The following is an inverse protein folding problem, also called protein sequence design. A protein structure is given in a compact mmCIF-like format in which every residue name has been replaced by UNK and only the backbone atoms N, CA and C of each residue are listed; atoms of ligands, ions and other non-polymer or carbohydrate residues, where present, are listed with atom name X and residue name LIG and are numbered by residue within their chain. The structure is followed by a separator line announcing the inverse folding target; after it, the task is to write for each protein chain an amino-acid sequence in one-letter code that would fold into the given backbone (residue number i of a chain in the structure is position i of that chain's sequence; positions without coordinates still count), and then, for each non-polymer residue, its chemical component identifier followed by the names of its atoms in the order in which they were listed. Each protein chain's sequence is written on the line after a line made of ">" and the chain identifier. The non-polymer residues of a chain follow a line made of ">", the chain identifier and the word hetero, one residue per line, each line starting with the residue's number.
data_IF_056192133254
#
_entry.id   IF_056192133254
#
_cell.length_a   1.000
_cell.length_b   1.000
_cell.length_c   1.000
_cell.angle_alpha   90.00
_cell.angle_beta   90.00
_cell.angle_gamma   90.00
#
_symmetry.space_group_name_H-M   'P 1'
#
loop_
_entity.id
_entity.type
_entity.pdbx_description
1 polymer ?
#
# COMPACT_ATOMS: atom_id res chain seq x y z
N UNK A 1 16.03 73.47 6.35
CA UNK A 1 16.30 71.81 7.27
C UNK A 1 15.40 71.71 7.97
N UNK A 2 14.74 72.15 8.26
CA UNK A 2 12.67 71.35 8.77
C UNK A 2 12.20 70.60 7.66
N UNK A 3 12.05 71.06 6.38
CA UNK A 3 11.08 70.61 5.72
C UNK A 3 11.93 69.13 4.86
N UNK A 4 13.34 69.09 5.83
CA UNK A 4 13.52 67.70 4.74
C UNK A 4 13.29 66.63 5.82
N UNK A 5 13.35 66.60 6.77
CA UNK A 5 13.19 65.67 8.61
C UNK A 5 11.56 65.62 8.44
N UNK A 6 10.86 66.08 8.09
CA UNK A 6 9.28 65.61 7.93
C UNK A 6 9.04 64.92 6.66
N UNK A 7 9.84 65.02 5.48
CA UNK A 7 9.22 64.45 4.62
C UNK A 7 9.95 62.60 4.64
N UNK A 8 10.86 62.22 5.85
CA UNK A 8 11.67 61.71 5.78
C UNK A 8 10.53 60.57 6.86
N UNK A 9 10.01 61.43 8.11
CA UNK A 9 9.19 60.73 8.87
C UNK A 9 7.49 60.22 7.85
N UNK A 10 7.43 61.09 7.28
CA UNK A 10 6.17 60.30 5.83
C UNK A 10 6.74 59.24 5.25
N UNK A 11 8.02 59.14 4.45
CA UNK A 11 8.54 58.24 4.10
C UNK A 11 8.34 56.57 5.00
N UNK A 12 8.72 57.12 6.19
CA UNK A 12 9.41 56.07 7.22
C UNK A 12 7.95 55.50 7.75
N UNK A 13 6.97 56.07 7.70
CA UNK A 13 5.68 56.11 8.58
C UNK A 13 4.96 55.15 6.93
N UNK A 14 4.48 55.93 5.80
CA UNK A 14 4.39 55.07 4.63
C UNK A 14 5.09 53.53 4.45
N UNK A 15 6.21 53.44 4.81
CA UNK A 15 7.14 52.06 4.54
C UNK A 15 6.74 51.00 5.93
N UNK A 16 6.37 51.86 7.13
CA UNK A 16 6.00 51.19 8.42
C UNK A 16 4.21 50.74 7.79
N UNK A 17 3.72 51.29 7.29
CA UNK A 17 2.02 50.76 7.14
C UNK A 17 2.37 50.12 5.66
N UNK A 18 2.80 49.70 4.80
CA UNK A 18 2.76 49.15 4.01
C UNK A 18 3.92 47.68 4.25
N UNK A 19 4.22 47.23 5.78
CA UNK A 19 4.41 46.06 6.05
C UNK A 19 3.19 45.31 6.26
N UNK A 20 2.27 45.44 6.71
CA UNK A 20 1.29 44.54 7.36
C UNK A 20 0.70 44.18 6.04
N UNK A 21 0.27 44.95 5.04
CA UNK A 21 -0.36 44.10 3.63
C UNK A 21 0.44 43.92 2.94
N UNK A 22 1.92 44.05 2.98
CA UNK A 22 2.93 42.93 2.41
C UNK A 22 2.55 41.62 3.07
N UNK A 23 2.77 41.43 4.26
CA UNK A 23 2.63 40.61 5.48
C UNK A 23 1.60 39.70 5.40
N UNK A 24 -0.04 40.11 5.00
CA UNK A 24 -0.88 39.61 4.49
C UNK A 24 -0.89 39.27 3.08
N UNK A 25 -0.61 39.66 2.35
CA UNK A 25 -0.51 38.83 1.05
C UNK A 25 0.67 38.25 0.80
N UNK A 26 1.79 38.08 1.38
CA UNK A 26 2.69 36.89 1.48
C UNK A 26 2.48 35.39 2.14
N UNK A 27 1.75 35.82 3.48
CA UNK A 27 0.63 34.76 3.76
C UNK A 27 -0.14 33.99 3.53
N UNK A 28 -0.96 35.01 2.53
CA UNK A 28 -2.16 34.66 1.84
C UNK A 28 -2.07 33.29 0.85
N UNK A 29 -0.96 33.88 -0.12
CA UNK A 29 -0.23 33.14 -1.02
C UNK A 29 0.62 31.97 -0.18
N UNK A 30 1.21 31.87 0.62
CA UNK A 30 2.20 30.80 1.28
C UNK A 30 1.28 30.10 1.72
N UNK A 31 -0.12 30.20 2.32
CA UNK A 31 -1.53 29.65 2.25
C UNK A 31 -1.67 28.35 1.24
N UNK A 32 -2.05 29.56 0.23
CA UNK A 32 -3.07 28.42 -0.84
C UNK A 32 -1.82 27.88 -1.22
N UNK A 33 -0.28 27.80 -1.44
CA UNK A 33 0.31 27.04 -2.08
C UNK A 33 0.64 25.76 -0.76
N UNK A 34 0.65 26.21 0.38
CA UNK A 34 0.70 24.81 1.23
C UNK A 34 -0.61 24.27 1.24
N UNK A 35 -2.16 24.45 0.94
CA UNK A 35 -3.30 23.53 0.39
C UNK A 35 -2.93 22.82 -1.24
N UNK A 36 -2.50 23.60 -1.76
CA UNK A 36 -2.08 22.90 -3.26
C UNK A 36 -0.94 21.24 -2.71
N UNK A 37 -0.07 21.63 -1.71
CA UNK A 37 1.14 20.51 -2.07
C UNK A 37 -0.03 19.38 -0.83
N UNK A 38 -0.32 19.94 0.53
CA UNK A 38 -1.09 18.84 0.90
C UNK A 38 -2.10 17.97 0.46
N UNK A 39 -2.84 18.96 -0.80
CA UNK A 39 -3.69 17.77 -1.26
C UNK A 39 -2.92 16.66 -2.45
N UNK A 40 -1.52 17.18 -2.82
CA UNK A 40 -1.25 16.39 -3.77
C UNK A 40 -0.36 15.04 -2.75
N UNK A 41 0.25 15.64 -1.26
CA UNK A 41 0.90 14.84 -0.56
C UNK A 41 -0.55 13.49 0.10
N UNK A 42 -1.52 13.60 0.32
CA UNK A 42 -2.52 12.55 0.32
C UNK A 42 -2.72 12.51 -1.00
N UNK A 43 -2.36 12.02 -1.80
CA UNK A 43 -2.68 11.16 -3.01
C UNK A 43 -1.21 10.22 -3.15
N UNK A 44 -0.04 11.04 -2.61
CA UNK A 44 1.13 9.97 -2.74
C UNK A 44 1.05 9.47 -1.49
N UNK A 45 0.77 9.92 -0.45
CA UNK A 45 0.54 8.42 0.35
C UNK A 45 -0.41 7.52 0.25
N UNK A 46 -1.76 8.03 0.07
CA UNK A 46 -2.70 7.07 -0.43
C UNK A 46 -2.00 5.57 -1.69
N UNK A 47 -1.29 6.26 -2.62
CA UNK A 47 -0.71 5.40 -3.47
C UNK A 47 0.36 4.75 -2.96
N UNK A 48 1.19 5.19 -1.87
CA UNK A 48 2.16 4.39 -0.93
C UNK A 48 1.45 3.32 -0.05
N UNK A 49 0.72 3.30 0.55
CA UNK A 49 -0.11 2.30 1.09
C UNK A 49 -0.95 1.31 0.73
N UNK A 50 -1.54 2.06 -0.64
CA UNK A 50 -1.93 0.67 -1.98
C UNK A 50 -0.63 0.05 -2.28
N UNK A 51 0.64 0.44 -2.58
CA UNK A 51 1.52 0.00 -3.33
C UNK A 51 2.25 -1.28 -1.64
N UNK A 52 2.23 -0.30 -0.83
CA UNK A 52 2.40 -1.55 0.81
C UNK A 52 1.35 -2.79 0.53
N UNK A 53 0.10 -2.96 0.21
CA UNK A 53 -0.29 -3.76 0.24
C UNK A 53 -0.14 -4.59 -0.44
N UNK A 54 -0.34 -4.25 -1.94
CA UNK A 54 0.07 -5.12 -3.37
C UNK A 54 1.73 -6.06 -2.79
N UNK A 55 2.83 -5.11 -2.30
CA UNK A 55 3.47 -6.04 -1.90
C UNK A 55 3.78 -6.82 -1.15
N UNK A 56 2.77 -6.53 0.01
CA UNK A 56 2.45 -7.44 0.74
C UNK A 56 1.68 -8.84 0.50
N UNK A 57 0.64 -8.81 -0.64
CA UNK A 57 0.42 -9.92 -1.03
C UNK A 57 1.40 -10.46 -2.19
N UNK A 58 1.95 -9.78 -3.25
CA UNK A 58 3.32 -10.48 -3.82
C UNK A 58 4.30 -11.06 -2.99
N UNK A 59 4.52 -10.81 -1.75
CA UNK A 59 5.61 -11.24 -1.06
C UNK A 59 5.33 -12.58 -0.37
N UNK A 60 3.71 -12.60 -0.02
CA UNK A 60 2.99 -13.58 0.67
C UNK A 60 2.87 -14.76 -0.28
N UNK A 61 2.41 -14.29 -1.82
CA UNK A 61 2.29 -15.58 -2.22
C UNK A 61 3.77 -16.12 -3.19
N UNK A 62 4.46 -15.44 -2.91
CA UNK A 62 5.95 -16.06 -3.24
C UNK A 62 6.49 -17.08 -2.53
N UNK A 63 6.33 -16.04 -1.16
CA UNK A 63 6.67 -17.30 -0.09
C UNK A 63 6.07 -18.60 0.08
N UNK A 64 4.51 -18.50 -0.05
CA UNK A 64 3.68 -19.63 -0.15
C UNK A 64 4.32 -20.59 -1.31
N UNK A 65 4.84 -20.07 -2.56
CA UNK A 65 4.64 -21.02 -3.40
C UNK A 65 6.41 -21.68 -2.78
N UNK A 66 6.96 -21.15 -2.54
CA UNK A 66 8.83 -21.64 -1.78
C UNK A 66 8.27 -22.71 -0.89
N UNK A 67 8.42 -23.53 -1.00
CA UNK A 67 8.61 -24.53 -0.27
C UNK A 67 9.15 -24.85 1.39
N UNK A 68 9.52 -23.60 1.95
CA UNK A 68 9.88 -23.13 2.86
C UNK A 68 8.73 -23.26 3.27
N UNK A 69 8.93 -24.20 4.93
CA UNK A 69 7.90 -24.38 5.68
C UNK A 69 6.96 -23.24 5.99
N UNK A 70 5.55 -23.52 6.14
CA UNK A 70 4.67 -22.60 6.75
C UNK A 70 4.78 -22.07 8.28
N UNK A 71 4.83 -20.40 8.32
CA UNK A 71 5.42 -20.01 8.59
C UNK A 71 4.22 -19.38 9.48
N UNK A 72 3.63 -19.32 10.52
CA UNK A 72 2.50 -19.08 11.15
C UNK A 72 3.08 -17.62 11.59
N UNK A 73 4.17 -17.10 12.18
CA UNK A 73 4.15 -15.71 12.52
C UNK A 73 3.90 -14.93 10.70
N UNK A 74 4.53 -15.22 9.98
CA UNK A 74 4.53 -14.72 8.39
C UNK A 74 2.93 -14.62 8.29
N UNK A 75 2.29 -15.97 8.35
CA UNK A 75 1.10 -15.81 7.95
C UNK A 75 0.16 -14.64 9.06
N UNK A 76 0.41 -15.00 10.38
CA UNK A 76 -0.44 -13.33 11.29
C UNK A 76 0.26 -12.05 10.90
N UNK A 77 1.60 -11.98 10.15
CA UNK A 77 1.79 -10.45 9.86
C UNK A 77 0.99 -10.18 8.49
N UNK A 78 0.62 -11.06 7.35
CA UNK A 78 0.08 -11.09 6.14
C UNK A 78 -1.42 -10.29 6.99
N UNK A 79 -2.24 -11.10 7.10
CA UNK A 79 -3.34 -10.85 8.14
C UNK A 79 -3.57 -9.53 8.96
N UNK A 80 -2.78 -8.87 9.50
CA UNK A 80 -2.56 -7.70 9.85
C UNK A 80 -2.43 -6.79 9.50
N UNK A 81 -1.00 -6.67 8.40
CA UNK A 81 -0.80 -5.84 6.99
C UNK A 81 -2.13 -5.79 6.11
N UNK A 82 -2.56 -6.66 5.85
CA UNK A 82 -4.05 -6.80 5.06
C UNK A 82 -5.57 -6.19 5.64
N UNK A 83 -5.32 -6.07 6.63
CA UNK A 83 -6.65 -5.32 7.67
C UNK A 83 -6.71 -4.45 6.95
N UNK A 84 -6.20 -3.49 5.92
CA UNK A 84 -6.92 -2.15 5.64
C UNK A 84 -7.38 -2.47 4.66
N UNK A 85 -7.34 -3.27 3.96
CA UNK A 85 -7.87 -3.82 2.78
C UNK A 85 -9.39 -3.61 2.30
N UNK A 86 -9.87 -3.75 3.09
CA UNK A 86 -11.55 -3.24 2.72
C UNK A 86 -11.63 -1.43 2.83
N UNK A 87 -10.93 -1.26 3.27
CA UNK A 87 -10.99 0.74 3.49
C UNK A 87 -10.40 1.28 2.38
N UNK A 88 -9.22 0.49 1.63
CA UNK A 88 -8.00 1.29 0.84
C UNK A 88 -8.47 0.58 -0.58
N UNK A 89 -9.21 -0.78 -0.98
CA UNK A 89 -9.69 -1.47 -1.87
C UNK A 89 -11.05 -1.60 -2.23
N UNK A 90 -11.78 -2.07 -3.60
CA UNK A 90 -12.85 -3.05 -3.14
C UNK A 90 -13.22 -4.54 -2.92
N UNK A 91 -14.29 -4.81 -3.00
CA UNK A 91 -14.56 -6.14 -2.76
C UNK A 91 -14.02 -6.94 -4.05
N UNK A 92 -13.31 -7.09 -4.35
CA UNK A 92 -12.26 -7.52 -5.59
C UNK A 92 -10.98 -7.87 -4.90
N UNK A 93 -10.30 -7.16 -4.31
CA UNK A 93 -8.92 -7.60 -3.56
C UNK A 93 -9.07 -8.01 -2.05
N UNK A 94 -10.54 -8.04 -1.91
CA UNK A 94 -11.02 -8.79 -0.55
C UNK A 94 -11.18 -9.79 -0.60
N UNK A 95 -12.10 -10.49 -1.60
CA UNK A 95 -11.97 -11.59 -2.19
C UNK A 95 -10.63 -12.55 -2.67
N UNK A 96 -9.88 -11.66 -3.22
CA UNK A 96 -8.59 -12.33 -3.58
C UNK A 96 -7.87 -12.48 -2.25
N UNK A 97 -8.32 -11.42 -0.87
CA UNK A 97 -6.96 -11.77 -0.13
C UNK A 97 -7.63 -13.54 0.71
N UNK A 98 -9.13 -13.69 1.08
CA UNK A 98 -9.36 -14.71 1.16
C UNK A 98 -9.23 -16.20 0.32
N UNK A 99 -9.30 -15.94 -0.78
CA UNK A 99 -8.96 -17.07 -1.82
C UNK A 99 -7.48 -17.08 -2.01
N UNK A 100 -6.34 -16.19 -1.74
CA UNK A 100 -5.30 -16.84 -1.51
C UNK A 100 -4.74 -17.53 -0.28
N UNK A 101 -5.40 -17.06 0.92
CA UNK A 101 -5.16 -17.58 2.23
C UNK A 101 -5.68 -18.81 2.19
N UNK A 102 -6.75 -18.96 1.87
CA UNK A 102 -7.71 -20.35 2.14
C UNK A 102 -6.67 -21.56 1.21
N UNK A 103 -5.62 -20.73 -0.10
CA UNK A 103 -5.30 -21.90 -0.66
C UNK A 103 -3.66 -22.05 -0.22
N UNK A 104 -3.26 -20.89 0.53
CA UNK A 104 -2.23 -20.80 0.94
C UNK A 104 -2.27 -22.07 2.25
N UNK A 105 -3.22 -21.79 2.89
CA UNK A 105 -3.40 -22.95 4.41
C UNK A 105 -3.33 -24.40 3.81
N UNK A 106 -4.16 -24.50 2.51
CA UNK A 106 -4.48 -25.81 1.66
C UNK A 106 -3.37 -26.76 1.86
N UNK A 107 -2.30 -25.90 1.09
CA UNK A 107 -1.10 -26.26 0.30
C UNK A 107 -0.28 -26.08 1.49
N UNK A 108 0.16 -25.65 2.65
CA UNK A 108 0.87 -25.80 3.75
C UNK A 108 0.03 -27.52 4.38
N UNK A 109 -1.42 -27.82 4.26
CA UNK A 109 -1.58 -28.94 4.89
C UNK A 109 -1.61 -30.33 4.14
N UNK A 110 -1.66 -29.60 2.69
CA UNK A 110 -1.24 -31.11 2.08
C UNK A 110 0.46 -30.88 1.96
N UNK A 111 1.11 -30.09 2.28
CA UNK A 111 2.57 -30.23 1.65
C UNK A 111 2.78 -30.98 3.56
N UNK A 112 2.66 -30.62 4.77
CA UNK A 112 2.70 -31.29 5.94
C UNK A 112 2.36 -32.83 5.93
N UNK A 113 1.20 -32.94 5.14
CA UNK A 113 0.36 -34.63 4.84
C UNK A 113 1.44 -35.26 4.02
N UNK A 114 1.87 -34.79 3.40
CA UNK A 114 2.98 -35.63 1.97
C UNK A 114 3.80 -35.60 2.87
N UNK A 115 4.78 -34.97 3.92
CA UNK A 115 5.86 -35.28 4.73
C UNK A 115 5.88 -35.60 6.06
N UNK A 116 4.88 -35.62 6.63
CA UNK A 116 4.48 -36.15 8.34
C UNK A 116 3.88 -37.68 8.26
N UNK A 117 3.02 -38.13 7.14
CA UNK A 117 2.33 -39.33 7.09
C UNK A 117 3.09 -40.30 5.91
N UNK A 118 3.15 -41.80 6.47
CA UNK A 118 3.11 -42.53 5.14
C UNK A 118 1.89 -42.87 4.61
N UNK A 119 2.68 -42.85 3.23
CA UNK A 119 1.48 -43.15 2.33
C UNK A 119 1.77 -44.00 1.54
N UNK A 120 0.71 -45.19 0.62
CA UNK A 120 0.93 -46.01 -0.18
C UNK A 120 1.16 -45.02 -1.49
N UNK A 121 1.81 -45.64 -2.75
CA UNK A 121 2.27 -44.69 -3.39
C UNK A 121 1.02 -44.57 -4.63
N UNK A 122 -0.11 -44.66 -4.42
CA UNK A 122 -1.61 -44.40 -5.06
C UNK A 122 -1.85 -43.03 -4.31
N UNK A 123 -1.60 -42.92 -2.87
CA UNK A 123 -2.45 -42.02 -2.23
C UNK A 123 -1.55 -40.86 -2.03
N UNK A 124 0.09 -41.14 -2.22
CA UNK A 124 0.97 -40.01 -2.37
C UNK A 124 0.80 -39.42 -3.84
N UNK A 125 0.59 -39.95 -5.07
CA UNK A 125 0.37 -39.34 -6.27
C UNK A 125 -0.59 -38.33 -5.49
N UNK A 126 -2.01 -39.08 -5.62
CA UNK A 126 -3.22 -37.87 -5.90
C UNK A 126 -2.77 -36.62 -4.83
N UNK A 127 -2.50 -36.71 -3.59
CA UNK A 127 -1.66 -35.58 -2.76
C UNK A 127 -0.95 -34.39 -3.57
N UNK A 128 0.30 -35.21 -4.41
CA UNK A 128 1.13 -34.31 -5.39
C UNK A 128 0.17 -33.89 -6.77
N UNK A 129 -0.73 -34.31 -7.31
CA UNK A 129 -1.53 -33.74 -8.13
C UNK A 129 -2.43 -32.33 -7.65
N UNK A 130 -2.94 -33.18 -6.50
CA UNK A 130 -3.93 -31.93 -5.45
C UNK A 130 -2.51 -30.75 -5.29
N UNK A 131 -1.78 -30.85 -5.47
CA UNK A 131 -0.39 -30.11 -4.33
C UNK A 131 0.14 -29.32 -5.57
N UNK A 132 0.03 -29.86 -6.84
CA UNK A 132 0.67 -29.53 -8.04
C UNK A 132 -0.59 -28.29 -8.83
N UNK A 133 -1.63 -28.63 -8.66
CA UNK A 133 -2.81 -28.09 -9.34
C UNK A 133 -2.96 -26.63 -8.19
N UNK A 134 -3.09 -26.52 -7.05
CA UNK A 134 -3.15 -25.70 -6.34
C UNK A 134 -1.61 -24.61 -6.53
N UNK A 135 -0.67 -25.08 -6.51
CA UNK A 135 0.34 -24.74 -6.74
C UNK A 135 0.34 -23.88 -7.92
N UNK A 136 -0.36 -24.53 -9.18
CA UNK A 136 -0.52 -23.57 -10.40
C UNK A 136 -1.30 -22.82 -10.28
N UNK A 137 -2.59 -23.07 -9.56
CA UNK A 137 -3.42 -22.06 -8.89
C UNK A 137 -2.88 -20.54 -8.97
N UNK A 138 -2.05 -21.00 -7.30
CA UNK A 138 -1.28 -19.84 -6.83
C UNK A 138 -0.29 -19.11 -8.07
N UNK A 139 0.34 -19.91 -8.75
CA UNK A 139 1.08 -18.84 -9.46
C UNK A 139 0.23 -18.09 -10.32
N UNK A 140 -0.35 -18.72 -11.19
CA UNK A 140 -1.39 -17.72 -12.00
C UNK A 140 -2.12 -16.61 -11.24
N UNK A 141 -2.75 -16.79 -9.98
CA UNK A 141 -2.73 -15.34 -9.06
C UNK A 141 -1.48 -14.37 -9.27
N UNK A 142 -0.33 -14.76 -8.68
CA UNK A 142 0.45 -14.26 -8.74
C UNK A 142 0.78 -13.11 -10.04
N UNK A 143 1.18 -13.93 -11.68
CA UNK A 143 1.10 -13.02 -12.87
C UNK A 143 -0.40 -12.39 -12.68
N UNK A 144 -1.35 -12.74 -12.41
CA UNK A 144 -2.33 -11.91 -12.68
C UNK A 144 -2.29 -10.51 -11.38
N UNK A 145 -2.25 -10.61 -10.32
CA UNK A 145 -1.93 -9.86 -9.40
C UNK A 145 -1.86 -8.06 -9.48
N UNK A 146 -1.19 -8.05 -10.40
CA UNK A 146 -0.62 -6.80 -11.30
C UNK A 146 -1.50 -6.29 -11.39
N UNK A 147 -2.46 -7.24 -12.57
CA UNK A 147 -3.42 -6.69 -13.31
C UNK A 147 -4.19 -6.69 -12.69
N UNK A 148 -5.05 -7.03 -11.51
CA UNK A 148 -6.00 -6.41 -10.98
C UNK A 148 -5.64 -5.58 -10.11
N UNK A 149 -4.51 -5.71 -9.45
CA UNK A 149 -4.12 -3.90 -8.50
C UNK A 149 -3.82 -2.68 -8.99
N UNK A 150 -3.74 -2.74 -10.77
CA UNK A 150 -3.93 -1.65 -11.65
C UNK A 150 -4.98 -0.86 -11.31
N UNK A 151 -5.73 -1.12 -11.80
CA UNK A 151 -6.97 -0.27 -11.18
C UNK A 151 -7.03 0.94 -9.79
N UNK A 152 -6.27 0.37 -8.90
CA UNK A 152 -6.04 1.37 -8.02
C UNK A 152 -4.80 1.78 -7.65
N UNK A 153 -3.81 1.21 -8.48
CA UNK A 153 -2.46 1.87 -8.36
C UNK A 153 -2.43 2.98 -9.18
N UNK A 154 -3.19 3.71 -10.01
CA UNK A 154 -3.27 4.70 -10.85
C UNK A 154 -3.22 5.43 -9.73
N UNK A 155 -2.25 6.38 -10.30
CA UNK A 155 -2.11 8.02 -9.92
C UNK A 155 -3.63 8.87 -10.34
N UNK A 156 -4.69 8.23 -10.26
CA UNK A 156 -5.61 9.93 -10.27
C UNK A 156 -5.88 10.28 -9.59
#
# INVERSE_FOLDING_TARGET
>A
MYARMHLIELWVGIAGAMLAPVIGVTTAYVAVQQYRIKKTEVRIELYHERKKIFDTFKDFLVESLNSDKWDDEKNRRFMQSVSEVPFLFGSDIEELRQEIYKDACRLSFLEKKLNNEPHGPGKRNHLLDEYDELAGKMHKRLSSLGTRFRTYLRMS
#
